data_IF_453111554601
#
_entry.id   IF_453111554601
#
_cell.length_a   1.000
_cell.length_b   1.000
_cell.length_c   1.000
_cell.angle_alpha   90.00
_cell.angle_beta   90.00
_cell.angle_gamma   90.00
#
_symmetry.space_group_name_H-M   'P 1'
#
loop_
_entity.id
_entity.type
_entity.pdbx_description
1 polymer ?
#
# COMPACT_ATOMS: atom_id res chain seq x y z
N UNK A 1 16.07 -6.35 27.39
CA UNK A 1 15.82 -5.67 26.38
C UNK A 1 16.47 -5.91 24.86
N UNK A 2 15.02 -6.53 24.48
CA UNK A 2 15.51 -7.35 23.31
C UNK A 2 14.42 -7.59 22.00
N UNK A 3 15.20 -7.27 20.72
CA UNK A 3 14.88 -6.90 19.12
C UNK A 3 13.31 -7.27 18.97
N UNK A 4 12.85 -6.36 19.13
CA UNK A 4 10.91 -6.31 17.75
C UNK A 4 11.84 -6.93 16.13
N UNK A 5 12.02 -8.11 16.46
CA UNK A 5 11.48 -8.87 15.25
C UNK A 5 9.90 -8.89 14.44
N UNK A 6 9.98 -7.60 13.39
CA UNK A 6 9.26 -7.76 12.54
C UNK A 6 8.69 -8.80 11.28
N UNK A 7 8.03 -9.68 11.79
CA UNK A 7 7.54 -10.83 10.98
C UNK A 7 7.24 -10.52 9.76
N UNK A 8 8.33 -10.07 8.33
CA UNK A 8 8.57 -10.15 7.17
C UNK A 8 7.88 -11.69 6.49
N UNK A 9 6.74 -11.73 5.97
CA UNK A 9 6.33 -12.91 5.34
C UNK A 9 6.48 -12.80 3.97
N UNK A 10 7.75 -13.75 2.89
CA UNK A 10 8.03 -14.09 2.07
C UNK A 10 7.55 -15.12 1.57
N UNK A 11 6.48 -15.63 0.68
CA UNK A 11 6.41 -16.75 0.53
C UNK A 11 7.60 -17.51 -0.08
N UNK A 12 8.12 -18.46 0.72
CA UNK A 12 9.47 -18.88 -0.15
C UNK A 12 9.12 -20.00 -1.22
N UNK A 13 9.06 -19.29 -2.33
CA UNK A 13 9.57 -20.16 -3.67
C UNK A 13 10.32 -19.10 -4.35
N UNK A 14 11.77 -19.74 -4.52
CA UNK A 14 12.68 -19.19 -5.48
C UNK A 14 12.13 -18.87 -6.80
N UNK A 15 12.48 -17.71 -6.98
CA UNK A 15 13.15 -16.91 -8.24
C UNK A 15 13.75 -15.22 -8.15
N UNK A 16 14.49 -15.32 -8.67
CA UNK A 16 14.99 -13.79 -8.56
C UNK A 16 14.28 -12.48 -9.43
N UNK A 17 12.74 -12.74 -9.67
CA UNK A 17 12.40 -11.99 -10.35
C UNK A 17 10.34 -11.52 -9.08
N UNK A 18 10.69 -12.11 -8.23
CA UNK A 18 9.37 -12.17 -6.93
C UNK A 18 9.84 -11.07 -6.44
N UNK A 19 11.04 -10.27 -6.63
CA UNK A 19 10.94 -8.58 -5.37
C UNK A 19 9.67 -7.41 -6.16
N UNK A 20 9.23 -7.81 -6.94
CA UNK A 20 8.11 -6.80 -7.54
C UNK A 20 6.46 -6.81 -7.52
N UNK A 21 6.36 -7.35 -6.21
CA UNK A 21 4.86 -8.62 -6.50
C UNK A 21 4.44 -6.88 -4.82
N UNK A 22 3.46 -6.88 -4.89
CA UNK A 22 2.79 -5.53 -4.58
C UNK A 22 2.70 -6.57 -2.58
N UNK A 23 3.83 -5.75 -1.50
CA UNK A 23 3.43 -6.82 -0.66
C UNK A 23 2.95 -6.08 0.63
N UNK A 24 2.60 -6.73 1.87
CA UNK A 24 2.56 -6.36 3.01
C UNK A 24 3.44 -6.61 4.41
N UNK A 25 3.52 -5.75 5.31
CA UNK A 25 4.28 -5.60 6.12
C UNK A 25 4.14 -4.97 7.29
N UNK A 26 3.88 -5.93 8.81
CA UNK A 26 3.73 -5.67 9.85
C UNK A 26 4.62 -4.98 10.59
N UNK A 27 4.94 -3.57 10.19
CA UNK A 27 6.12 -2.54 11.29
C UNK A 27 5.92 -2.98 12.67
N UNK A 28 5.26 -2.35 13.56
CA UNK A 28 4.49 -2.55 14.77
C UNK A 28 3.16 -3.32 15.02
N UNK A 29 2.91 -3.83 15.69
CA UNK A 29 1.29 -4.22 16.21
C UNK A 29 0.72 -3.31 16.09
N UNK A 30 0.40 -2.14 15.75
CA UNK A 30 -0.38 -1.41 15.17
C UNK A 30 -0.50 -1.01 13.93
N UNK A 31 0.93 -1.09 13.44
CA UNK A 31 1.02 -0.72 11.54
C UNK A 31 1.33 -1.25 10.77
N UNK A 32 0.36 -1.30 9.53
CA UNK A 32 0.21 -2.23 8.32
C UNK A 32 0.96 -1.27 7.87
N UNK A 33 2.32 -1.76 6.73
CA UNK A 33 3.02 -1.03 5.74
C UNK A 33 2.68 -1.97 4.48
N UNK A 34 1.99 -0.91 3.00
CA UNK A 34 1.71 -1.67 2.22
C UNK A 34 2.49 -1.06 1.02
N UNK A 35 3.34 -2.22 0.36
CA UNK A 35 4.12 -1.92 -0.74
C UNK A 35 3.57 -1.81 -1.83
N UNK A 36 3.81 -1.07 -2.77
CA UNK A 36 3.56 -1.17 -4.66
C UNK A 36 4.82 -0.83 -5.15
N UNK A 37 5.13 -1.29 -6.55
CA UNK A 37 6.26 -1.14 -6.97
C UNK A 37 5.71 -0.84 -8.77
N UNK A 38 4.49 -1.09 -8.88
CA UNK A 38 4.32 -0.54 -10.06
C UNK A 38 2.58 -0.22 -10.34
N UNK A 39 2.65 0.86 -9.75
CA UNK A 39 1.86 1.79 -9.32
C UNK A 39 0.27 1.23 -8.70
N UNK A 40 -0.29 -0.28 -8.51
CA UNK A 40 -1.00 -0.19 -7.95
C UNK A 40 -0.99 -1.20 -6.66
N UNK A 41 -1.87 -1.24 -5.52
CA UNK A 41 -1.64 -1.85 -3.92
C UNK A 41 -2.61 -3.23 -4.65
N UNK A 42 -1.22 -4.11 -3.43
CA UNK A 42 -2.53 -5.62 -3.21
C UNK A 42 -3.41 -5.66 -2.63
N UNK A 43 -4.50 -5.91 -3.25
CA UNK A 43 -6.28 -6.02 -2.71
C UNK A 43 -6.50 -7.01 -2.37
N UNK A 44 -5.43 -8.32 -2.86
CA UNK A 44 -6.04 -9.31 -1.73
C UNK A 44 -5.32 -9.27 -0.88
N UNK A 45 -5.24 -10.16 0.51
CA UNK A 45 -4.76 -9.88 1.52
C UNK A 45 -4.09 -10.76 1.68
N UNK A 46 -2.99 -10.37 1.13
CA UNK A 46 -1.59 -10.91 2.13
C UNK A 46 -1.60 -10.93 3.69
N UNK A 47 -2.31 -10.16 4.28
CA UNK A 47 -2.64 -10.15 5.37
C UNK A 47 -3.19 -11.19 6.24
N UNK A 48 -1.97 -11.46 7.26
CA UNK A 48 -2.44 -12.50 8.22
C UNK A 48 -4.07 -12.24 8.81
N UNK A 49 -4.77 -12.98 9.29
CA UNK A 49 -6.16 -12.38 10.36
C UNK A 49 -6.02 -11.82 11.31
N UNK A 50 -5.17 -12.34 11.93
CA UNK A 50 -4.56 -11.29 13.24
C UNK A 50 -4.27 -10.25 13.23
N UNK A 51 -3.18 -9.88 12.23
CA UNK A 51 -3.05 -8.48 12.32
C UNK A 51 -3.89 -7.38 12.19
N UNK A 52 -4.87 -7.87 11.44
CA UNK A 52 -6.79 -6.97 11.23
C UNK A 52 -7.45 -7.05 12.69
N UNK A 53 -7.09 -8.02 13.80
CA UNK A 53 -8.13 -8.42 14.55
C UNK A 53 -8.24 -6.88 15.26
N UNK A 54 -9.74 -6.37 15.89
CA UNK A 54 -9.98 -4.77 16.43
C UNK A 54 -9.46 -3.97 15.53
N UNK A 55 -9.20 -3.83 14.14
CA UNK A 55 -8.69 -2.69 14.01
C UNK A 55 -9.80 -2.06 12.28
N UNK A 56 -9.57 -3.36 11.24
CA UNK A 56 -10.51 -3.19 10.48
C UNK A 56 -10.68 -4.78 9.75
N UNK A 57 -12.09 -4.86 9.76
CA UNK A 57 -12.27 -6.18 9.03
C UNK A 57 -11.74 -6.57 7.81
N UNK A 58 -11.05 -7.72 7.30
CA UNK A 58 -10.59 -7.77 6.54
C UNK A 58 -11.45 -7.60 4.85
N UNK A 59 -12.74 -7.63 4.65
CA UNK A 59 -13.63 -6.95 3.65
C UNK A 59 -13.57 -5.41 3.66
N UNK A 60 -13.68 -4.37 5.08
CA UNK A 60 -12.99 -3.30 4.75
C UNK A 60 -11.75 -2.74 4.20
N UNK A 61 -10.77 -3.48 4.54
CA UNK A 61 -9.16 -3.72 4.39
C UNK A 61 -9.06 -3.83 2.87
N UNK A 62 -9.95 -4.80 2.02
CA UNK A 62 -10.26 -5.27 0.49
C UNK A 62 -10.79 -4.26 -0.24
N UNK A 63 -11.98 -3.29 0.40
CA UNK A 63 -12.34 -2.38 0.11
C UNK A 63 -11.76 -0.74 -0.14
N UNK A 64 -10.80 -0.89 0.85
CA UNK A 64 -10.25 0.49 1.07
C UNK A 64 -9.12 0.49 -0.15
N UNK A 65 -8.52 -1.00 -0.30
CA UNK A 65 -7.39 -1.22 -1.19
C UNK A 65 -8.19 -0.82 -2.54
N UNK A 66 -9.51 -1.49 -2.52
CA UNK A 66 -9.75 -1.37 -4.08
C UNK A 66 -10.29 -0.40 -4.85
N UNK A 67 -10.80 0.68 -3.63
CA UNK A 67 -10.96 2.34 -3.86
C UNK A 67 -9.84 2.93 -4.09
N UNK A 68 -8.44 2.52 -3.65
CA UNK A 68 -7.70 3.64 -3.91
C UNK A 68 -6.89 3.31 -5.62
N UNK A 69 -6.96 1.65 -5.65
CA UNK A 69 -6.63 1.02 -7.02
C UNK A 69 -7.22 1.60 -8.07
N UNK A 70 -8.32 1.78 -7.44
CA UNK A 70 -9.53 2.10 -8.50
C UNK A 70 -9.14 4.28 -8.57
N UNK A 71 -9.37 4.20 -8.20
CA UNK A 71 -8.75 6.00 -8.06
C UNK A 71 -7.27 6.64 -9.08
N UNK A 72 -6.21 5.16 -8.80
CA UNK A 72 -5.48 5.17 -9.37
C UNK A 72 -5.56 4.91 -11.19
N UNK A 73 -6.33 4.07 -11.28
CA UNK A 73 -6.71 3.82 -12.53
C UNK A 73 -7.00 4.77 -13.27
N UNK A 74 -8.49 5.54 -12.83
CA UNK A 74 -8.64 6.91 -13.05
C UNK A 74 -7.40 7.56 -13.60
N UNK A 75 -6.39 7.93 -13.39
CA UNK A 75 -5.19 8.47 -13.71
C UNK A 75 -4.90 8.33 -14.32
N UNK A 76 -4.90 6.71 -15.11
CA UNK A 76 -4.38 6.11 -15.76
C UNK A 76 -5.50 6.60 -17.40
N UNK A 77 -6.64 6.53 -17.18
CA UNK A 77 -7.68 7.21 -18.77
C UNK A 77 -7.21 8.26 -19.28
N UNK A 78 -6.74 8.09 -20.34
CA UNK A 78 -5.64 9.09 -21.52
C UNK A 78 -4.47 10.10 -21.29
N UNK A 79 -3.85 9.13 -20.45
CA UNK A 79 -2.56 9.55 -20.54
C UNK A 79 -1.64 8.59 -21.28
N UNK A 80 -1.02 9.02 -22.16
CA UNK A 80 0.21 8.72 -23.36
C UNK A 80 1.38 8.77 -22.76
N UNK A 81 1.54 7.29 -22.74
CA UNK A 81 2.89 6.39 -21.78
C UNK A 81 4.41 7.27 -21.69
N UNK A 82 4.32 8.62 -21.46
CA UNK A 82 4.96 9.47 -21.01
C UNK A 82 5.49 9.56 -18.87
N UNK A 83 6.58 9.36 -19.33
CA UNK A 83 6.95 8.66 -17.93
C UNK A 83 7.08 9.40 -16.60
N UNK A 84 6.91 10.65 -16.75
CA UNK A 84 7.16 11.83 -15.82
C UNK A 84 5.47 12.22 -15.30
N UNK A 85 4.27 12.43 -16.11
CA UNK A 85 3.43 13.07 -15.72
C UNK A 85 2.31 11.81 -15.04
N UNK A 86 2.50 10.68 -15.58
CA UNK A 86 1.77 9.50 -15.21
C UNK A 86 1.99 9.40 -14.00
N UNK A 87 3.49 9.75 -13.09
CA UNK A 87 3.64 9.75 -11.96
C UNK A 87 2.79 10.56 -10.97
N UNK A 88 3.07 11.51 -11.28
CA UNK A 88 2.45 13.02 -10.36
C UNK A 88 0.59 12.50 -10.78
N UNK A 89 0.15 12.19 -11.48
CA UNK A 89 -1.38 11.93 -11.78
C UNK A 89 -1.83 10.59 -10.45
N UNK A 90 -0.95 9.81 -10.58
CA UNK A 90 -0.99 8.74 -9.64
C UNK A 90 -1.21 9.03 -8.20
N UNK A 91 -0.27 10.04 -7.81
CA UNK A 91 0.33 10.43 -6.62
C UNK A 91 -0.75 11.23 -6.18
N UNK A 92 -1.60 12.05 -7.04
CA UNK A 92 -2.71 13.11 -6.73
C UNK A 92 -3.46 12.32 -6.37
N UNK A 93 -4.00 11.25 -7.16
CA UNK A 93 -5.17 9.95 -7.31
C UNK A 93 -5.21 9.34 -5.91
N UNK A 94 -3.67 8.67 -5.21
CA UNK A 94 -3.74 8.23 -4.35
C UNK A 94 -3.86 8.85 -3.27
N UNK A 95 -3.32 10.07 -3.50
CA UNK A 95 -3.62 10.80 -1.94
C UNK A 95 -5.40 11.59 -1.72
N UNK A 96 -5.99 11.73 -2.69
CA UNK A 96 -7.54 11.74 -2.53
C UNK A 96 -8.47 10.63 -2.13
N UNK A 97 -7.80 9.36 -2.87
CA UNK A 97 -8.25 8.52 -2.18
C UNK A 97 -8.33 8.01 -0.66
N UNK A 98 -7.09 8.93 -0.46
CA UNK A 98 -6.57 8.45 0.74
C UNK A 98 -7.39 9.47 1.79
N UNK A 99 -7.43 10.80 2.01
CA UNK A 99 -8.48 11.82 1.95
C UNK A 99 -9.98 11.08 2.03
N UNK A 100 -10.47 10.56 1.09
CA UNK A 100 -11.86 10.09 1.36
C UNK A 100 -12.13 8.84 1.94
N UNK A 101 -10.43 8.07 2.01
CA UNK A 101 -10.80 6.68 3.01
C UNK A 101 -10.67 7.52 5.09
N UNK A 102 -10.47 8.69 5.03
CA UNK A 102 -9.62 9.28 6.04
C UNK A 102 -11.23 9.48 6.19
N UNK A 103 -12.46 10.04 5.52
CA UNK A 103 -13.77 11.07 5.99
C UNK A 103 -14.56 9.52 5.99
N UNK A 104 -14.46 8.56 5.53
CA UNK A 104 -15.36 7.30 5.52
C UNK A 104 -14.57 6.66 7.10
N UNK A 105 -13.85 6.74 7.47
CA UNK A 105 -13.07 5.47 8.72
C UNK A 105 -12.91 6.59 9.80
N UNK A 106 -13.52 7.80 9.78
CA UNK A 106 -12.28 8.69 11.06
C UNK A 106 -13.02 8.34 12.14
N UNK A 107 -11.92 8.43 13.11
CA UNK A 107 -11.66 8.50 14.45
C UNK A 107 -10.77 6.95 14.73
N UNK A 108 -11.60 6.22 13.66
CA UNK A 108 -10.77 4.33 13.50
C UNK A 108 -9.66 4.32 13.20
N UNK A 109 -9.76 4.66 11.79
CA UNK A 109 -8.62 4.43 10.97
C UNK A 109 -7.48 5.20 10.58
N UNK A 110 -5.98 5.17 9.94
CA UNK A 110 -5.23 6.42 10.00
C UNK A 110 -4.61 5.61 8.29
N UNK A 111 -4.96 6.14 7.32
CA UNK A 111 -4.47 5.75 5.96
C UNK A 111 -3.07 7.15 5.60
N UNK A 112 -1.54 6.57 5.49
CA UNK A 112 -0.90 7.61 5.30
C UNK A 112 0.15 7.28 4.01
N UNK A 113 -0.08 8.13 2.94
CA UNK A 113 0.79 7.38 2.00
C UNK A 113 2.23 8.23 1.93
N UNK A 114 2.95 7.27 1.48
CA UNK A 114 4.50 7.77 1.52
C UNK A 114 4.92 7.28 0.00
N UNK A 115 5.56 8.11 -0.79
CA UNK A 115 6.76 7.93 -1.62
C UNK A 115 7.69 7.94 -1.72
N UNK A 116 8.58 6.94 -2.55
CA UNK A 116 10.27 7.20 -2.68
C UNK A 116 10.12 7.31 -3.55
N UNK A 117 10.71 8.83 -4.35
CA UNK A 117 11.66 8.76 -5.15
C UNK A 117 13.26 8.63 -5.41
N UNK A 118 13.80 8.05 -4.38
CA UNK A 118 14.78 7.78 -4.17
C UNK A 118 15.07 6.26 -4.87
N UNK A 119 16.42 6.36 -5.89
CA UNK A 119 17.13 5.39 -7.02
C UNK A 119 17.11 4.08 -6.11
N UNK A 120 16.49 3.14 -5.48
CA UNK A 120 16.53 1.99 -4.65
C UNK A 120 17.79 1.34 -5.46
N UNK A 121 18.68 0.49 -5.15
CA UNK A 121 19.39 -0.68 -6.03
C UNK A 121 18.51 -1.38 -7.38
N UNK A 122 17.24 -1.14 -7.56
CA UNK A 122 16.46 -1.28 -8.22
C UNK A 122 15.66 -1.08 -9.26
N UNK A 123 16.57 0.38 -9.33
CA UNK A 123 15.93 1.45 -10.18
C UNK A 123 14.28 1.93 -10.38
N UNK A 124 13.55 1.26 -9.61
CA UNK A 124 11.97 1.25 -9.43
C UNK A 124 10.86 2.53 -8.10
N UNK A 125 10.85 3.49 -8.47
CA UNK A 125 9.97 4.39 -7.48
C UNK A 125 8.97 3.43 -6.95
N UNK A 126 9.10 3.43 -5.39
CA UNK A 126 8.32 2.72 -4.29
C UNK A 126 7.09 3.79 -3.88
N UNK A 127 6.06 3.04 -3.86
CA UNK A 127 5.02 4.04 -3.24
C UNK A 127 4.15 3.27 -1.58
N UNK A 128 3.97 3.30 -0.45
CA UNK A 128 3.73 3.38 0.77
C UNK A 128 2.58 3.51 0.87
N UNK A 129 1.88 2.79 1.74
CA UNK A 129 0.62 2.91 2.43
C UNK A 129 0.46 2.18 3.46
N UNK A 130 0.73 3.37 4.72
CA UNK A 130 0.84 2.54 5.75
C UNK A 130 -0.78 2.93 6.87
N UNK A 131 -1.44 1.91 7.37
CA UNK A 131 -2.30 1.50 8.17
C UNK A 131 -2.66 1.39 9.15
N UNK A 132 -2.50 2.35 10.37
CA UNK A 132 -2.72 2.61 11.89
C UNK A 132 -4.18 2.54 12.40
N UNK A 133 -4.79 2.24 13.58
CA UNK A 133 -5.97 2.22 14.12
C UNK A 133 -5.58 2.93 15.43
N UNK A 134 -6.53 3.94 15.41
CA UNK A 134 -6.17 4.73 17.03
C UNK A 134 -6.75 3.49 18.03
#
# INVERSE_FOLDING_TARGET
MDCGRGRTYTEKHINNCQSRLPSAELIDNNIIKLISYDRFFNSSSLLDSTWLKGKIINNEYRQAIKHINRRIGQSLIGTLNNLPINQISITQFTILAIEELHAKYAGRIHFVYKKNDQPSEFNTPQSFIFINSK
#
